data_IF_890434161558
#
_entry.id   IF_890434161558
#
_cell.length_a   1.000
_cell.length_b   1.000
_cell.length_c   1.000
_cell.angle_alpha   90.00
_cell.angle_beta   90.00
_cell.angle_gamma   90.00
#
_symmetry.space_group_name_H-M   'P 1'
#
loop_
_entity.id
_entity.type
_entity.pdbx_description
1 polymer ?
#
# COMPACT_ATOMS: atom_id res chain seq x y z
N UNK A 1 10.97 -40.34 1.82
CA UNK A 1 9.51 -39.73 1.80
C UNK A 1 9.60 -38.50 1.41
N UNK A 2 9.47 -37.59 0.73
CA UNK A 2 9.47 -36.18 0.12
C UNK A 2 8.32 -35.84 0.66
N UNK A 3 8.26 -35.04 1.92
CA UNK A 3 7.35 -33.81 2.87
C UNK A 3 7.13 -32.52 1.71
N UNK A 4 6.48 -32.61 0.75
CA UNK A 4 6.20 -31.17 0.00
C UNK A 4 5.41 -30.07 0.81
N UNK A 5 6.23 -28.94 0.97
CA UNK A 5 5.82 -28.01 2.05
C UNK A 5 4.91 -27.03 1.35
N UNK A 6 3.78 -27.13 2.11
CA UNK A 6 2.58 -26.30 1.82
C UNK A 6 3.05 -24.64 0.86
N UNK A 7 2.46 -25.00 -0.28
CA UNK A 7 2.54 -23.59 -0.88
C UNK A 7 1.21 -22.79 -0.02
N UNK A 8 1.99 -21.22 0.90
CA UNK A 8 1.20 -20.62 1.21
C UNK A 8 0.52 -20.14 0.03
N UNK A 9 -0.81 -19.50 0.03
CA UNK A 9 -1.65 -19.28 -0.86
C UNK A 9 -1.54 -17.71 -0.12
N UNK A 10 -0.91 -16.61 -0.63
CA UNK A 10 -0.80 -15.69 -0.54
C UNK A 10 -2.44 -14.92 -0.77
N UNK A 11 -3.24 -14.49 -0.26
CA UNK A 11 -4.85 -14.16 -0.49
C UNK A 11 -4.55 -12.86 -0.88
N UNK A 12 -4.36 -12.08 -1.86
CA UNK A 12 -4.83 -10.66 -1.93
C UNK A 12 -6.09 -10.19 -2.17
N UNK A 13 -6.07 -8.95 -0.56
CA UNK A 13 -7.63 -8.56 -1.22
C UNK A 13 -7.34 -7.20 -1.21
N UNK A 14 -8.10 -6.61 -1.83
CA UNK A 14 -8.47 -5.76 -2.47
C UNK A 14 -9.34 -4.55 -1.84
N UNK A 15 -9.12 -3.37 -1.12
CA UNK A 15 -9.19 -2.56 -0.04
C UNK A 15 -9.93 -1.24 -0.86
N UNK A 16 -10.94 -0.97 -1.07
CA UNK A 16 -11.78 0.38 -1.65
C UNK A 16 -11.37 2.02 -1.06
N UNK A 17 -10.16 2.65 -1.14
CA UNK A 17 -9.94 3.62 -0.17
C UNK A 17 -10.61 4.99 -0.86
N UNK A 18 -10.65 5.60 -2.06
CA UNK A 18 -11.07 6.69 -3.04
C UNK A 18 -11.05 6.61 -3.91
N UNK A 19 -12.25 7.59 -4.85
CA UNK A 19 -12.48 7.68 -6.26
C UNK A 19 -10.80 8.14 -6.68
N UNK A 20 -10.21 7.54 -7.94
CA UNK A 20 -9.53 8.24 -8.49
C UNK A 20 -9.55 10.04 -8.53
N UNK A 21 -10.62 10.42 -8.75
CA UNK A 21 -11.02 12.07 -9.11
C UNK A 21 -10.77 12.68 -7.86
N UNK A 22 -10.57 12.12 -6.77
CA UNK A 22 -9.83 12.46 -5.03
C UNK A 22 -8.62 12.88 -4.99
N UNK A 23 -8.07 11.89 -5.86
CA UNK A 23 -6.18 12.55 -6.06
C UNK A 23 -5.95 13.18 -7.35
N UNK A 24 -5.57 14.40 -6.88
CA UNK A 24 -5.01 15.32 -7.86
C UNK A 24 -3.70 14.90 -8.84
N UNK A 25 -3.46 15.13 -10.25
CA UNK A 25 -2.63 14.72 -10.92
C UNK A 25 -1.08 15.37 -10.16
N UNK A 26 -0.17 14.38 -9.68
CA UNK A 26 1.08 14.61 -9.26
C UNK A 26 0.92 14.46 -7.78
N UNK A 27 -0.15 14.26 -7.07
CA UNK A 27 -0.33 14.44 -5.78
C UNK A 27 -0.71 13.45 -5.28
N UNK A 28 -0.75 13.04 -3.84
CA UNK A 28 -0.43 12.13 -2.85
C UNK A 28 -1.61 11.96 -2.11
N UNK A 29 -2.10 10.91 -1.11
CA UNK A 29 -3.44 10.93 -0.01
C UNK A 29 -2.77 9.98 0.91
N UNK A 30 -2.77 10.13 2.17
CA UNK A 30 -2.91 8.74 2.81
C UNK A 30 -3.78 8.35 3.27
N UNK A 31 -3.75 7.05 3.50
CA UNK A 31 -5.24 6.18 3.73
C UNK A 31 -4.55 5.11 4.84
N UNK A 32 -5.55 4.73 5.84
CA UNK A 32 -5.42 3.86 7.09
C UNK A 32 -6.32 2.53 6.67
N UNK A 33 -5.59 1.60 6.26
CA UNK A 33 -5.74 0.12 5.57
C UNK A 33 -5.47 -0.62 6.89
N UNK A 34 -6.44 -1.57 7.84
CA UNK A 34 -6.32 -2.22 8.69
C UNK A 34 -5.08 -1.47 9.96
N UNK A 35 -5.23 -0.67 10.20
CA UNK A 35 -4.44 -0.05 11.10
C UNK A 35 -2.83 0.57 11.01
N UNK A 36 -2.68 -0.13 9.52
CA UNK A 36 -1.52 0.19 8.44
C UNK A 36 -1.59 1.91 7.65
N UNK A 37 -0.78 2.21 7.61
CA UNK A 37 -1.18 4.14 6.82
C UNK A 37 -0.07 3.31 5.42
N UNK A 38 -0.89 3.82 4.54
CA UNK A 38 -0.42 3.54 3.59
C UNK A 38 -0.51 5.01 2.19
N UNK A 39 0.89 5.40 1.12
CA UNK A 39 0.85 6.70 0.82
C UNK A 39 0.55 6.22 -0.25
N UNK A 40 -0.70 7.03 -0.72
CA UNK A 40 -1.26 6.58 -2.61
C UNK A 40 -0.81 8.15 -3.13
N UNK A 41 -0.07 7.82 -4.45
CA UNK A 41 0.10 8.67 -5.20
C UNK A 41 -0.03 8.52 -6.57
N UNK A 42 -0.72 9.63 -7.01
CA UNK A 42 -1.31 9.87 -8.35
C UNK A 42 0.11 10.04 -9.37
N UNK A 43 0.89 9.38 -9.83
CA UNK A 43 1.96 9.80 -10.64
C UNK A 43 1.62 10.43 -12.09
N UNK A 44 1.68 11.43 -13.26
CA UNK A 44 1.49 12.18 -14.33
C UNK A 44 0.17 12.13 -14.60
N UNK A 45 -0.62 12.38 -15.35
CA UNK A 45 -2.05 13.07 -16.08
C UNK A 45 -2.95 11.94 -16.02
N UNK A 46 -2.71 11.02 -16.47
CA UNK A 46 -3.53 9.68 -16.81
C UNK A 46 -3.91 9.10 -15.61
N UNK A 47 -3.70 7.69 -15.39
CA UNK A 47 -4.61 7.33 -13.91
C UNK A 47 -3.55 6.20 -13.41
N UNK A 48 -1.97 6.45 -13.75
CA UNK A 48 -0.80 5.83 -12.83
C UNK A 48 -1.18 6.01 -11.17
N UNK A 49 -1.64 4.85 -10.65
CA UNK A 49 -1.44 4.96 -8.99
C UNK A 49 -0.55 4.01 -8.88
N UNK A 50 -0.19 4.29 -7.59
CA UNK A 50 1.29 3.58 -6.80
C UNK A 50 0.61 3.92 -5.21
N UNK A 51 0.93 2.77 -4.75
CA UNK A 51 0.59 2.39 -2.95
C UNK A 51 2.01 2.05 -2.41
N UNK A 52 2.33 2.95 -1.33
CA UNK A 52 3.55 2.50 -0.66
C UNK A 52 3.29 2.91 0.58
N UNK A 53 3.83 1.94 1.47
CA UNK A 53 3.32 2.16 3.11
C UNK A 53 3.93 3.61 3.10
N UNK A 54 3.20 4.06 3.90
CA UNK A 54 3.56 5.78 4.57
C UNK A 54 4.25 5.45 5.49
N UNK A 55 5.13 4.75 5.96
CA UNK A 55 6.45 4.27 7.14
C UNK A 55 7.33 4.68 6.60
N UNK A 56 7.65 5.96 7.41
CA UNK A 56 9.08 6.94 6.81
C UNK A 56 10.56 6.42 8.00
N UNK A 57 11.30 5.29 7.93
CA UNK A 57 12.24 4.58 8.73
C UNK A 57 12.84 5.57 9.50
N UNK A 58 13.32 6.76 9.19
CA UNK A 58 13.69 8.28 9.46
C UNK A 58 12.79 9.05 10.14
N UNK A 59 11.65 9.64 9.71
CA UNK A 59 10.59 10.15 10.98
C UNK A 59 10.45 9.17 12.17
N UNK A 60 11.16 9.60 13.70
CA UNK A 60 10.55 8.95 14.96
C UNK A 60 9.45 9.29 14.74
N UNK A 61 8.34 8.43 14.24
CA UNK A 61 6.89 7.76 14.36
C UNK A 61 6.99 6.43 14.34
N UNK A 62 7.41 5.33 14.79
CA UNK A 62 6.10 4.31 15.58
C UNK A 62 5.74 3.25 14.38
N UNK A 63 7.05 1.68 14.29
CA UNK A 63 7.06 0.78 14.17
C UNK A 63 6.20 -0.29 12.84
N UNK A 64 6.90 -0.81 12.49
CA UNK A 64 6.92 -2.46 11.82
C UNK A 64 6.44 -2.63 10.67
N UNK A 65 7.41 -2.62 9.26
CA UNK A 65 8.04 -3.82 8.77
C UNK A 65 7.03 -3.90 7.20
N UNK A 66 7.85 -3.73 6.16
CA UNK A 66 7.51 -4.22 4.80
C UNK A 66 6.75 -4.95 4.34
N UNK A 67 5.61 -4.56 4.07
CA UNK A 67 5.01 -5.89 3.10
C UNK A 67 5.08 -5.57 1.24
N UNK A 68 5.44 -6.55 0.60
CA UNK A 68 5.95 -6.63 -0.47
C UNK A 68 4.53 -7.36 -0.85
#
# INVERSE_FOLDING_TARGET
>A
MIQALPIRETITQWVDICPLAAIAPNTGVCALVEGKQVAIFRVGSETDVFALGNYDPFSKTGSTELVM
#
